data_IF_427337904232
#
_entry.id   IF_427337904232
#
_cell.length_a   1.000
_cell.length_b   1.000
_cell.length_c   1.000
_cell.angle_alpha   90.00
_cell.angle_beta   90.00
_cell.angle_gamma   90.00
#
_symmetry.space_group_name_H-M   'P 1'
#
loop_
_entity.id
_entity.type
_entity.pdbx_description
1 polymer ?
#
# COMPACT_ATOMS: atom_id res chain seq x y z
N UNK A 1 19.62 9.10 -53.26
CA UNK A 1 18.35 9.44 -52.16
C UNK A 1 17.70 8.29 -51.92
N UNK A 2 17.48 8.05 -50.58
CA UNK A 2 17.84 7.96 -49.39
C UNK A 2 17.84 6.57 -48.83
N UNK A 3 19.01 6.34 -47.68
CA UNK A 3 19.26 5.60 -47.27
C UNK A 3 18.19 6.19 -45.86
N UNK A 4 17.17 4.66 -45.60
CA UNK A 4 16.55 4.94 -44.27
C UNK A 4 17.13 4.47 -43.13
N UNK A 5 17.30 5.37 -42.27
CA UNK A 5 18.13 4.58 -40.97
C UNK A 5 16.70 4.19 -40.30
N UNK A 6 16.70 3.18 -40.00
CA UNK A 6 16.19 2.20 -38.58
C UNK A 6 16.67 3.28 -37.81
N UNK A 7 15.49 3.48 -36.54
CA UNK A 7 16.07 4.23 -35.52
C UNK A 7 16.18 2.62 -34.67
N UNK A 8 17.19 2.92 -33.72
CA UNK A 8 17.42 1.36 -33.49
C UNK A 8 16.84 1.72 -31.68
N UNK A 9 15.42 1.61 -31.80
CA UNK A 9 14.94 1.16 -30.46
C UNK A 9 13.67 0.86 -30.61
N UNK A 10 13.70 -0.48 -30.57
CA UNK A 10 12.39 -1.37 -30.18
C UNK A 10 12.54 -1.43 -28.63
N UNK A 11 12.29 -0.37 -28.05
CA UNK A 11 12.21 -0.10 -26.46
C UNK A 11 10.78 -0.57 -25.93
N UNK A 12 10.05 -1.98 -26.64
CA UNK A 12 9.07 -2.87 -26.05
C UNK A 12 10.13 -4.00 -25.79
N UNK A 13 10.59 -3.83 -23.98
CA UNK A 13 10.55 -4.87 -23.30
C UNK A 13 9.50 -5.29 -22.57
N UNK A 14 8.84 -6.41 -23.16
CA UNK A 14 7.80 -7.38 -22.48
C UNK A 14 8.11 -6.83 -21.38
N UNK A 15 7.43 -6.54 -20.32
CA UNK A 15 7.11 -5.95 -18.48
C UNK A 15 7.01 -7.63 -18.52
N UNK A 16 8.09 -8.62 -18.04
CA UNK A 16 7.98 -10.00 -17.88
C UNK A 16 6.76 -10.19 -17.33
N UNK A 17 6.29 -11.04 -17.77
CA UNK A 17 4.98 -11.29 -17.36
C UNK A 17 4.93 -11.82 -16.51
N UNK A 18 6.01 -12.29 -15.73
CA UNK A 18 6.58 -13.40 -14.14
C UNK A 18 6.12 -12.28 -13.12
N UNK A 19 6.67 -11.22 -13.70
CA UNK A 19 6.02 -10.04 -12.41
C UNK A 19 4.72 -9.41 -12.48
N UNK A 20 4.22 -9.39 -13.87
CA UNK A 20 2.80 -9.22 -13.84
C UNK A 20 1.72 -9.93 -13.05
N UNK A 21 2.79 -11.93 -12.97
CA UNK A 21 1.56 -12.49 -12.78
C UNK A 21 1.92 -13.05 -11.01
N UNK A 22 3.50 -12.63 -10.63
CA UNK A 22 3.61 -12.52 -9.24
C UNK A 22 2.86 -11.29 -8.38
N UNK A 23 2.72 -9.87 -9.34
CA UNK A 23 2.12 -9.15 -9.02
C UNK A 23 0.02 -9.41 -9.03
N UNK A 24 -0.02 -10.20 -10.14
CA UNK A 24 -1.74 -10.85 -9.89
C UNK A 24 -1.72 -11.81 -8.88
N UNK A 25 -0.88 -12.87 -8.61
CA UNK A 25 -1.20 -13.45 -7.66
C UNK A 25 -1.00 -12.69 -6.19
N UNK A 26 -0.69 -11.81 -6.45
CA UNK A 26 -0.49 -10.57 -4.86
C UNK A 26 -1.96 -10.07 -5.10
N UNK A 27 -2.67 -10.23 -6.31
CA UNK A 27 -4.10 -9.73 -6.39
C UNK A 27 -5.10 -10.82 -5.94
N UNK A 28 -4.50 -12.27 -5.92
CA UNK A 28 -5.49 -13.14 -5.01
C UNK A 28 -5.63 -12.89 -3.59
N UNK A 29 -4.86 -11.43 -3.05
CA UNK A 29 -5.68 -11.20 -2.18
C UNK A 29 -6.79 -11.25 -1.76
N UNK A 30 -7.42 -12.40 -1.77
CA UNK A 30 -9.08 -12.24 -1.03
C UNK A 30 -8.64 -11.09 0.16
N UNK A 31 -10.38 -10.27 -0.03
CA UNK A 31 -10.06 -9.31 1.22
C UNK A 31 -10.83 -10.16 1.87
N UNK A 32 -10.40 -10.43 3.46
CA UNK A 32 -10.57 -11.85 4.14
C UNK A 32 -10.92 -10.95 5.10
N UNK A 33 -12.51 -10.63 5.29
CA UNK A 33 -13.03 -10.13 6.58
C UNK A 33 -14.14 -9.65 6.27
N UNK A 34 -15.33 -9.94 6.47
CA UNK A 34 -16.48 -9.35 7.06
C UNK A 34 -16.26 -8.10 7.83
N UNK A 35 -15.15 -8.22 8.83
CA UNK A 35 -14.75 -6.69 9.64
C UNK A 35 -14.31 -5.85 9.34
N UNK A 36 -13.93 -4.73 8.62
CA UNK A 36 -12.98 -4.12 8.29
C UNK A 36 -11.44 -3.40 9.25
N UNK A 37 -11.84 -3.79 10.32
CA UNK A 37 -10.91 -3.80 11.45
C UNK A 37 -9.64 -4.65 11.06
N UNK A 38 -9.73 -5.57 11.00
CA UNK A 38 -8.95 -7.24 10.47
C UNK A 38 -8.61 -6.91 8.96
N UNK A 39 -9.32 -6.51 8.38
CA UNK A 39 -8.84 -6.08 7.03
C UNK A 39 -7.70 -5.16 7.20
N UNK A 40 -7.58 -4.00 7.34
CA UNK A 40 -7.02 -3.25 8.03
C UNK A 40 -5.65 -3.82 8.73
N UNK A 41 -5.98 -4.82 9.34
CA UNK A 41 -5.02 -5.04 10.30
C UNK A 41 -3.95 -6.67 9.76
N UNK A 42 -4.33 -7.09 8.90
CA UNK A 42 -3.75 -7.70 7.92
C UNK A 42 -3.06 -7.31 6.37
N UNK A 43 -3.62 -5.96 6.31
CA UNK A 43 -2.77 -4.59 5.20
C UNK A 43 -1.61 -4.65 6.07
N UNK A 44 -1.48 -4.07 6.97
CA UNK A 44 -0.35 -3.49 8.11
C UNK A 44 0.73 -4.47 7.84
N UNK A 45 0.10 -5.45 8.49
CA UNK A 45 0.96 -6.89 9.10
C UNK A 45 1.50 -7.57 6.95
N UNK A 46 0.86 -7.06 6.20
CA UNK A 46 1.61 -7.29 4.72
C UNK A 46 2.85 -6.89 4.26
N UNK A 47 2.15 -5.19 4.72
CA UNK A 47 2.71 -3.97 4.41
C UNK A 47 4.59 -4.02 4.97
N UNK A 48 4.21 -4.44 6.24
CA UNK A 48 5.80 -4.72 7.12
C UNK A 48 6.34 -5.91 6.64
N UNK A 49 6.22 -7.31 6.57
CA UNK A 49 6.53 -8.41 5.97
C UNK A 49 6.73 -7.94 4.35
N UNK A 50 6.57 -7.46 3.51
CA UNK A 50 7.15 -7.15 2.39
C UNK A 50 7.98 -6.30 2.17
N UNK A 51 8.22 -5.02 3.12
CA UNK A 51 9.54 -4.00 3.34
C UNK A 51 10.50 -4.85 4.11
N UNK A 52 10.60 -5.89 5.00
CA UNK A 52 11.59 -6.43 5.61
C UNK A 52 12.21 -7.62 4.63
N UNK A 53 11.16 -7.89 3.74
CA UNK A 53 11.59 -9.11 2.96
C UNK A 53 12.29 -8.18 1.61
N UNK A 54 12.01 -7.38 1.11
CA UNK A 54 12.31 -6.27 -0.34
C UNK A 54 12.43 -4.56 0.25
N UNK A 55 13.56 -4.79 1.15
CA UNK A 55 13.93 -3.36 1.23
C UNK A 55 14.10 -2.85 0.27
N UNK A 56 14.14 -1.15 0.07
CA UNK A 56 14.18 -0.30 -0.86
C UNK A 56 13.17 0.37 -1.75
N UNK A 57 12.14 -0.47 -1.90
CA UNK A 57 10.89 -0.39 -2.91
C UNK A 57 10.62 0.40 -2.68
N UNK A 58 10.01 0.87 -1.26
CA UNK A 58 9.51 1.72 -1.05
C UNK A 58 10.87 2.90 0.07
N UNK A 59 11.00 4.19 0.09
CA UNK A 59 11.28 4.70 0.86
C UNK A 59 11.07 5.06 2.23
N UNK A 60 11.82 5.56 3.27
CA UNK A 60 11.53 5.50 4.23
C UNK A 60 10.26 6.29 4.52
N UNK A 61 9.98 7.65 3.83
CA UNK A 61 8.37 8.49 3.77
C UNK A 61 7.65 7.84 3.55
N UNK A 62 7.94 7.03 1.95
CA UNK A 62 6.66 6.21 1.29
C UNK A 62 5.97 5.08 2.41
N UNK A 63 7.00 4.53 3.13
CA UNK A 63 6.38 3.13 4.09
C UNK A 63 6.16 3.95 5.21
N UNK A 64 6.26 5.39 5.96
CA UNK A 64 5.62 6.15 7.00
C UNK A 64 4.11 6.63 6.68
N UNK A 65 4.17 7.27 5.48
CA UNK A 65 2.64 7.72 5.02
C UNK A 65 1.75 6.49 4.75
N UNK A 66 2.29 5.39 4.06
CA UNK A 66 1.06 4.29 4.09
C UNK A 66 0.73 3.32 5.28
N UNK A 67 1.47 3.45 6.36
CA UNK A 67 1.19 3.27 7.79
C UNK A 67 0.54 3.88 8.22
N UNK A 68 0.89 5.50 8.13
CA UNK A 68 0.09 6.31 9.32
C UNK A 68 -1.83 6.58 8.42
N UNK A 69 -2.10 6.50 6.74
CA UNK A 69 -3.12 6.04 6.22
C UNK A 69 -3.97 4.56 6.85
N UNK A 70 -3.15 4.11 6.38
CA UNK A 70 -3.54 2.31 7.39
C UNK A 70 -3.90 2.82 9.11
N UNK A 71 -3.37 3.32 9.97
CA UNK A 71 -3.63 3.37 11.08
C UNK A 71 -4.51 4.55 11.26
N UNK A 72 -5.10 5.27 10.17
CA UNK A 72 -6.24 6.34 10.03
C UNK A 72 -7.18 5.75 9.46
N UNK A 73 -7.30 5.11 8.73
CA UNK A 73 -8.57 4.42 8.40
C UNK A 73 -8.99 3.50 9.83
N UNK A 74 -8.35 2.73 10.42
CA UNK A 74 -8.80 2.25 11.54
C UNK A 74 -9.19 2.62 12.73
N UNK A 75 -9.39 4.68 12.53
CA UNK A 75 -9.96 5.47 13.68
C UNK A 75 -11.49 5.17 13.14
N UNK A 76 -12.45 4.16 13.60
CA UNK A 76 -14.13 3.82 13.35
C UNK A 76 -14.37 5.20 14.23
N UNK A 77 -14.07 5.48 15.83
CA UNK A 77 -14.83 6.35 16.61
C UNK A 77 -14.12 7.28 16.17
N UNK A 78 -14.66 8.57 15.46
CA UNK A 78 -13.77 10.07 15.65
C UNK A 78 -15.28 10.45 16.81
N UNK A 79 -14.80 10.47 18.05
CA UNK A 79 -15.79 11.50 18.74
C UNK A 79 -15.96 13.15 18.92
N UNK A 80 -16.41 13.89 18.19
CA UNK A 80 -16.88 15.38 17.70
C UNK A 80 -16.86 15.78 18.83
N UNK A 81 -15.76 16.05 19.60
CA UNK A 81 -15.93 17.03 20.74
C UNK A 81 -14.95 16.39 22.05
N UNK A 82 -14.06 15.45 21.75
CA UNK A 82 -12.66 14.69 22.05
C UNK A 82 -11.66 16.03 22.63
N UNK A 83 -11.43 16.58 21.55
CA UNK A 83 -10.49 17.63 21.75
C UNK A 83 -10.93 19.07 21.99
N UNK A 84 -12.20 19.64 22.52
CA UNK A 84 -12.56 20.72 22.72
C UNK A 84 -12.73 20.99 24.26
N UNK A 85 -12.08 21.73 25.00
CA UNK A 85 -12.02 22.08 26.23
C UNK A 85 -12.81 21.61 27.80
N UNK A 86 -13.93 21.15 26.98
CA UNK A 86 -15.07 20.19 28.11
C UNK A 86 -14.71 18.35 27.60
N UNK A 87 -13.90 17.79 26.82
CA UNK A 87 -13.66 16.83 26.15
C UNK A 87 -13.03 16.10 27.29
N UNK A 88 -14.23 15.09 27.93
CA UNK A 88 -14.26 14.26 28.99
C UNK A 88 -13.36 13.03 28.53
N UNK A 89 -11.81 12.88 29.00
CA UNK A 89 -10.97 11.91 28.62
C UNK A 89 -11.47 10.35 29.38
N UNK A 90 -12.70 9.98 28.48
CA UNK A 90 -12.88 8.47 29.11
C UNK A 90 -11.21 7.21 28.62
N UNK A 91 -11.33 6.50 29.00
CA UNK A 91 -11.36 6.00 30.49
C UNK A 91 -10.63 6.15 31.61
N UNK A 92 -11.04 6.13 33.03
CA UNK A 92 -10.55 5.28 34.36
C UNK A 92 -12.47 5.41 35.33
#
# INVERSE_FOLDING_TARGET
MASVLQPPFDDTEPADSAEELENAEAHEAELPSADPALALQKMENRLVRLNLANPGVLSAEQLRKLRYLINFAKLSDFEPGAAGPGGTRGRG
#
